data_IF_892931403559
#
_entry.id   IF_892931403559
#
_cell.length_a   1.000
_cell.length_b   1.000
_cell.length_c   1.000
_cell.angle_alpha   90.00
_cell.angle_beta   90.00
_cell.angle_gamma   90.00
#
_symmetry.space_group_name_H-M   'P 1'
#
loop_
_entity.id
_entity.type
_entity.pdbx_description
1 polymer ?
#
# COMPACT_ATOMS: atom_id res chain seq x y z
N UNK A 1 -10.32 1.40 6.84
CA UNK A 1 -11.22 0.89 6.18
C UNK A 1 -12.15 0.46 6.82
N UNK A 2 -13.52 1.39 6.97
CA UNK A 2 -14.71 0.36 7.75
C UNK A 2 -14.65 -0.80 7.43
N UNK A 3 -15.32 -1.43 8.23
CA UNK A 3 -15.74 -2.93 8.29
C UNK A 3 -17.00 -3.06 7.64
N UNK A 4 -18.16 -2.32 7.50
CA UNK A 4 -18.66 -1.92 7.13
C UNK A 4 -19.15 -2.17 5.56
N UNK A 5 -17.78 -1.37 4.66
CA UNK A 5 -17.37 -1.46 3.27
C UNK A 5 -17.02 -3.02 3.10
N UNK A 6 -16.64 -4.00 4.35
CA UNK A 6 -16.39 -4.97 4.07
C UNK A 6 -17.28 -6.06 4.30
N UNK A 7 -18.54 -5.45 4.79
CA UNK A 7 -19.29 -6.84 4.93
C UNK A 7 -20.33 -6.27 3.86
N UNK A 8 -20.64 -4.97 3.39
CA UNK A 8 -21.40 -4.94 1.95
C UNK A 8 -21.14 -5.66 0.93
N UNK A 9 -19.69 -5.36 0.65
CA UNK A 9 -19.13 -6.34 -0.61
C UNK A 9 -18.95 -8.01 -0.26
N UNK A 10 -18.94 -8.14 0.86
CA UNK A 10 -19.48 -9.81 1.24
C UNK A 10 -20.72 -10.25 1.23
N UNK A 11 -21.48 -9.15 1.26
CA UNK A 11 -22.93 -9.83 1.25
C UNK A 11 -23.51 -9.39 -0.55
N UNK A 12 -22.72 -8.71 -0.80
CA UNK A 12 -23.12 -8.25 -2.40
C UNK A 12 -22.42 -9.55 -3.48
N UNK A 13 -20.99 -9.91 -3.17
CA UNK A 13 -20.59 -11.44 -4.02
C UNK A 13 -21.77 -12.69 -3.65
N UNK A 14 -21.92 -12.28 -2.31
CA UNK A 14 -22.87 -13.92 -1.76
C UNK A 14 -24.41 -13.53 -2.61
N UNK A 15 -24.84 -12.65 -2.71
CA UNK A 15 -25.79 -12.50 -3.23
C UNK A 15 -25.82 -12.61 -4.82
N UNK A 16 -24.90 -11.90 -5.80
CA UNK A 16 -24.55 -12.39 -7.29
C UNK A 16 -24.56 -13.36 -7.19
N UNK A 17 -23.71 -14.57 -6.19
CA UNK A 17 -23.05 -15.68 -6.43
C UNK A 17 -24.44 -16.62 -6.56
N UNK A 18 -25.16 -16.05 -5.04
CA UNK A 18 -27.13 -16.52 -5.19
C UNK A 18 -27.48 -16.47 -6.74
N UNK A 19 -27.75 -15.10 -7.00
CA UNK A 19 -28.59 -14.90 -8.02
C UNK A 19 -28.46 -15.47 -9.64
N UNK A 20 -27.03 -15.98 -9.97
CA UNK A 20 -25.97 -16.76 -10.72
C UNK A 20 -26.71 -18.22 -11.05
N UNK A 21 -26.67 -18.49 -9.76
CA UNK A 21 -26.64 -20.02 -9.05
C UNK A 21 -28.49 -20.47 -9.95
N UNK A 22 -29.51 -19.01 -9.20
CA UNK A 22 -30.92 -19.20 -9.43
C UNK A 22 -30.78 -19.21 -11.02
N UNK A 23 -30.44 -18.00 -11.40
CA UNK A 23 -30.42 -17.97 -12.84
C UNK A 23 -29.91 -19.23 -13.67
N UNK A 24 -28.91 -20.06 -13.62
CA UNK A 24 -28.43 -20.91 -14.20
C UNK A 24 -29.28 -22.44 -14.29
N UNK A 25 -29.88 -22.29 -13.01
CA UNK A 25 -30.71 -23.54 -12.18
C UNK A 25 -32.75 -22.90 -13.18
N UNK A 26 -32.84 -22.21 -13.31
CA UNK A 26 -34.17 -22.20 -13.43
C UNK A 26 -34.03 -22.33 -15.44
N UNK A 27 -33.40 -21.97 -15.90
CA UNK A 27 -32.95 -22.14 -17.22
C UNK A 27 -32.42 -23.49 -18.16
N UNK A 28 -32.18 -23.98 -16.97
CA UNK A 28 -31.55 -25.80 -16.95
C UNK A 28 -33.27 -26.29 -16.69
N UNK A 29 -33.69 -25.92 -16.22
CA UNK A 29 -35.40 -26.40 -16.05
C UNK A 29 -36.18 -25.98 -17.01
N UNK A 30 -35.94 -24.61 -17.69
CA UNK A 30 -37.10 -24.30 -18.24
C UNK A 30 -36.90 -25.00 -19.84
N UNK A 31 -35.37 -25.20 -20.31
CA UNK A 31 -35.08 -25.82 -21.65
C UNK A 31 -35.77 -27.52 -22.19
N UNK A 32 -36.53 -28.42 -20.69
CA UNK A 32 -36.60 -29.78 -20.98
C UNK A 32 -38.51 -29.53 -20.91
N UNK A 33 -38.79 -28.54 -21.29
CA UNK A 33 -40.22 -28.02 -20.77
C UNK A 33 -41.37 -28.68 -22.44
N UNK A 34 -40.10 -28.88 -23.56
CA UNK A 34 -41.00 -29.16 -24.65
C UNK A 34 -40.97 -30.00 -25.87
N UNK A 35 -40.45 -31.28 -24.82
CA UNK A 35 -40.92 -32.55 -25.70
C UNK A 35 -40.68 -33.37 -24.94
N UNK A 36 -41.86 -34.77 -25.28
CA UNK A 36 -42.10 -36.12 -24.31
C UNK A 36 -42.08 -35.94 -22.85
N UNK A 37 -43.62 -35.77 -23.28
CA UNK A 37 -44.44 -36.82 -21.77
C UNK A 37 -43.56 -38.49 -21.61
N UNK A 38 -43.82 -38.85 -20.27
CA UNK A 38 -43.25 -40.15 -20.35
C UNK A 38 -42.01 -40.55 -19.38
N UNK A 39 -42.39 -40.50 -18.40
CA UNK A 39 -41.01 -41.57 -17.55
C UNK A 39 -39.92 -40.96 -17.16
N UNK A 40 -39.84 -39.51 -16.52
CA UNK A 40 -38.40 -39.44 -15.59
C UNK A 40 -38.71 -39.36 -14.02
N UNK A 41 -39.43 -39.68 -13.87
CA UNK A 41 -40.30 -39.44 -11.91
C UNK A 41 -39.21 -40.67 -11.32
N UNK A 42 -37.83 -41.37 -11.70
CA UNK A 42 -37.44 -42.25 -10.99
C UNK A 42 -35.97 -42.18 -10.19
N UNK A 43 -35.48 -41.23 -10.80
CA UNK A 43 -33.76 -41.30 -11.09
C UNK A 43 -33.11 -39.68 -10.73
N UNK A 44 -34.15 -38.68 -10.19
CA UNK A 44 -33.78 -37.77 -9.39
C UNK A 44 -33.43 -37.34 -8.39
N UNK A 45 -33.82 -38.24 -7.18
CA UNK A 45 -33.26 -37.72 -5.96
C UNK A 45 -31.89 -37.66 -5.46
N UNK A 46 -30.96 -37.93 -5.82
CA UNK A 46 -29.63 -38.33 -5.98
C UNK A 46 -28.27 -37.17 -6.19
N UNK A 47 -29.00 -36.41 -7.59
CA UNK A 47 -28.24 -35.21 -7.99
C UNK A 47 -28.16 -33.89 -7.05
N UNK A 48 -29.17 -33.83 -6.29
CA UNK A 48 -29.59 -32.35 -5.43
C UNK A 48 -28.94 -32.43 -4.34
N UNK A 49 -28.70 -33.35 -3.83
CA UNK A 49 -27.55 -33.15 -2.65
C UNK A 49 -26.03 -32.99 -3.42
N UNK A 50 -25.34 -33.78 -4.21
CA UNK A 50 -24.09 -33.51 -5.09
C UNK A 50 -24.17 -31.70 -5.15
N UNK A 51 -25.21 -31.21 -5.88
CA UNK A 51 -25.19 -29.55 -6.02
C UNK A 51 -24.96 -29.00 -4.76
N UNK A 52 -25.56 -29.35 -3.93
CA UNK A 52 -25.80 -28.82 -2.66
C UNK A 52 -24.76 -28.18 -1.90
N UNK A 53 -23.77 -29.86 -2.11
CA UNK A 53 -22.58 -30.25 -1.25
C UNK A 53 -21.24 -29.39 -1.76
N UNK A 54 -21.37 -29.67 -2.91
CA UNK A 54 -20.01 -28.91 -4.00
C UNK A 54 -20.33 -27.42 -3.74
N UNK A 55 -21.67 -26.46 -3.56
CA UNK A 55 -21.49 -25.45 -3.15
C UNK A 55 -21.27 -24.84 -1.71
N UNK A 56 -22.05 -25.91 -0.87
CA UNK A 56 -21.38 -25.74 0.69
C UNK A 56 -19.54 -25.38 0.61
N UNK A 57 -19.22 -26.73 -0.06
CA UNK A 57 -17.47 -26.86 -0.15
C UNK A 57 -17.01 -25.97 -0.91
N UNK A 58 -17.46 -24.96 -1.85
CA UNK A 58 -16.77 -24.05 -2.47
C UNK A 58 -17.40 -22.77 -1.57
N UNK A 59 -18.13 -22.73 -1.09
CA UNK A 59 -19.21 -21.57 0.17
C UNK A 59 -17.27 -21.79 1.41
N UNK A 60 -16.72 -23.43 1.63
CA UNK A 60 -16.04 -23.00 2.40
C UNK A 60 -14.92 -22.97 2.66
N UNK A 61 -14.76 -23.36 0.94
CA UNK A 61 -12.98 -23.15 0.32
C UNK A 61 -12.82 -21.66 0.45
N UNK A 62 -14.14 -21.10 -0.28
CA UNK A 62 -13.63 -19.31 0.10
C UNK A 62 -13.31 -18.44 0.92
N UNK A 63 -14.40 -19.17 1.99
CA UNK A 63 -14.50 -18.36 3.42
C UNK A 63 -13.02 -18.61 4.04
N UNK A 64 -12.16 -20.06 4.07
CA UNK A 64 -10.69 -20.29 4.39
C UNK A 64 -10.32 -19.68 3.26
N UNK A 65 -10.10 -19.43 1.99
CA UNK A 65 -9.16 -18.62 1.36
C UNK A 65 -9.64 -17.17 1.56
N UNK A 66 -10.09 -16.36 2.00
CA UNK A 66 -10.67 -14.95 2.59
C UNK A 66 -9.82 -15.11 3.84
N UNK A 67 -9.91 -16.02 5.00
CA UNK A 67 -9.89 -15.63 5.93
C UNK A 67 -7.91 -15.69 6.07
N UNK A 68 -7.29 -16.57 5.06
CA UNK A 68 -5.54 -16.48 5.36
C UNK A 68 -5.50 -16.23 4.46
N UNK A 69 -6.16 -15.04 3.63
CA UNK A 69 -5.89 -13.42 2.81
C UNK A 69 -5.49 -12.57 3.38
N UNK A 70 -6.35 -12.05 4.70
CA UNK A 70 -6.26 -11.58 5.57
C UNK A 70 -6.06 -11.54 6.70
N UNK A 71 -5.47 -12.25 6.99
CA UNK A 71 -3.92 -12.81 7.81
C UNK A 71 -2.79 -12.17 7.31
N UNK A 72 -2.65 -12.73 6.12
CA UNK A 72 -1.11 -12.11 5.22
C UNK A 72 -1.63 -10.53 4.74
N UNK A 73 -2.57 -9.87 4.86
CA UNK A 73 -2.88 -8.50 4.21
C UNK A 73 -1.97 -7.95 5.33
N UNK A 74 -2.90 -8.24 6.84
CA UNK A 74 -2.42 -7.83 8.05
C UNK A 74 -1.53 -7.43 8.08
N UNK A 75 -0.13 -8.52 8.21
CA UNK A 75 0.71 -8.35 8.18
C UNK A 75 1.84 -7.58 6.95
N UNK A 76 1.15 -7.47 5.93
CA UNK A 76 1.91 -6.44 5.01
C UNK A 76 1.69 -5.29 5.16
N UNK A 77 0.39 -4.56 6.00
CA UNK A 77 -0.08 -3.46 5.95
C UNK A 77 0.77 -3.07 7.17
N UNK A 78 0.66 -3.68 8.12
CA UNK A 78 1.66 -3.11 9.42
C UNK A 78 3.34 -3.07 8.81
N UNK A 79 3.74 -4.06 8.24
CA UNK A 79 5.24 -3.63 7.60
C UNK A 79 5.31 -2.50 7.14
N UNK A 80 4.25 -2.43 5.94
CA UNK A 80 4.37 -1.07 5.28
C UNK A 80 4.03 0.11 6.45
N UNK A 81 3.16 0.20 6.95
CA UNK A 81 2.90 1.24 8.00
C UNK A 81 4.23 1.80 8.89
N UNK A 82 5.08 0.64 9.27
CA UNK A 82 6.10 0.90 10.00
C UNK A 82 7.22 1.30 8.84
N UNK A 83 7.25 0.75 8.10
CA UNK A 83 8.45 1.52 6.96
C UNK A 83 7.80 3.11 6.55
N UNK A 84 6.86 3.20 5.96
CA UNK A 84 6.02 5.11 5.92
C UNK A 84 6.99 5.56 7.08
N UNK A 85 6.05 4.98 7.88
CA UNK A 85 6.12 6.00 9.41
C UNK A 85 7.81 6.37 9.72
N UNK A 86 8.71 5.52 10.05
CA UNK A 86 10.14 5.62 10.09
C UNK A 86 11.16 6.28 8.72
N UNK A 87 10.34 5.72 7.58
CA UNK A 87 10.80 6.89 6.73
C UNK A 87 10.29 8.49 6.81
N UNK A 88 9.30 8.66 7.01
CA UNK A 88 8.46 10.30 7.26
C UNK A 88 9.37 10.51 8.83
N UNK A 89 9.71 10.07 9.78
CA UNK A 89 10.18 10.62 10.57
C UNK A 89 12.02 10.58 10.74
N UNK A 90 12.60 10.26 9.70
CA UNK A 90 13.95 10.42 9.08
C UNK A 90 14.07 11.05 8.13
N UNK A 91 12.75 11.39 7.50
CA UNK A 91 12.46 13.02 6.55
C UNK A 91 12.33 13.92 7.39
N UNK A 92 11.87 14.04 8.37
CA UNK A 92 11.62 15.29 9.04
C UNK A 92 12.29 15.77 9.82
N UNK A 93 13.80 14.88 10.39
CA UNK A 93 14.24 15.18 11.32
C UNK A 93 15.68 15.47 10.46
N UNK A 94 15.77 15.39 9.35
CA UNK A 94 16.48 15.38 8.29
C UNK A 94 16.48 17.23 7.36
N UNK A 95 15.10 17.11 7.83
CA UNK A 95 14.40 18.20 6.71
C UNK A 95 14.66 19.82 7.44
N UNK A 96 14.88 19.94 8.44
CA UNK A 96 15.26 21.18 9.82
C UNK A 96 16.64 21.40 9.25
N UNK A 97 17.67 20.87 9.76
CA UNK A 97 18.97 20.53 9.08
C UNK A 97 19.31 21.14 7.84
N UNK A 98 18.60 20.25 6.64
CA UNK A 98 18.64 20.61 5.27
C UNK A 98 17.97 21.88 4.81
N UNK A 99 17.19 22.79 5.31
CA UNK A 99 16.37 23.69 5.09
C UNK A 99 18.01 24.88 5.33
N UNK A 100 18.50 25.00 6.97
CA UNK A 100 19.38 25.61 7.32
C UNK A 100 20.63 25.36 6.57
N UNK A 101 21.02 24.60 5.79
CA UNK A 101 22.20 24.01 4.90
C UNK A 101 21.78 25.08 3.39
N UNK A 102 20.89 25.34 2.97
CA UNK A 102 19.95 25.77 1.55
C UNK A 102 20.27 27.50 2.00
N UNK A 103 19.18 27.77 3.46
CA UNK A 103 19.13 29.49 3.19
C UNK A 103 20.80 29.85 3.92
N UNK A 104 22.12 29.04 4.43
CA UNK A 104 23.46 29.68 4.56
C UNK A 104 24.27 29.43 3.34
N UNK A 105 23.50 28.97 1.79
CA UNK A 105 24.08 28.67 0.61
C UNK A 105 23.56 29.21 -0.38
N UNK A 106 22.37 30.11 -0.11
CA UNK A 106 21.63 31.05 -0.67
C UNK A 106 22.40 32.74 -0.35
N UNK A 107 22.59 32.63 0.68
CA UNK A 107 23.40 33.71 1.66
C UNK A 107 24.78 33.82 1.12
N UNK A 108 25.55 32.30 0.97
CA UNK A 108 26.35 32.34 0.53
C UNK A 108 26.66 33.33 -0.96
N UNK A 109 25.57 32.38 -1.88
CA UNK A 109 25.34 33.00 -3.13
C UNK A 109 25.43 34.34 -3.47
N UNK A 110 23.94 35.34 -2.70
CA UNK A 110 24.30 36.59 -3.08
C UNK A 110 25.40 37.37 -2.48
N UNK A 111 26.40 37.30 -1.36
CA UNK A 111 27.48 37.19 -1.47
C UNK A 111 28.34 37.55 -2.91
N UNK A 112 28.37 36.32 -3.18
CA UNK A 112 29.56 35.90 -4.52
C UNK A 112 28.67 36.91 -5.48
N UNK A 113 27.48 36.75 -5.59
CA UNK A 113 26.97 37.89 -6.60
C UNK A 113 26.98 39.47 -6.73
N UNK A 114 27.13 39.90 -5.40
CA UNK A 114 27.54 41.40 -4.98
C UNK A 114 28.94 41.24 -5.18
N UNK A 115 29.39 40.60 -4.75
CA UNK A 115 31.08 40.60 -4.92
C UNK A 115 31.66 41.01 -6.36
N UNK A 116 30.96 40.23 -7.03
CA UNK A 116 30.81 40.75 -8.81
C UNK A 116 30.84 41.88 -9.49
N UNK A 117 29.79 42.45 -8.50
CA UNK A 117 29.48 44.02 -9.26
C UNK A 117 30.15 45.15 -8.62
N UNK A 118 30.87 44.37 -6.88
CA UNK A 118 31.43 45.13 -6.35
C UNK A 118 32.73 44.93 -5.66
N UNK A 119 33.99 44.35 -6.20
CA UNK A 119 34.59 43.93 -5.59
C UNK A 119 35.82 44.27 -4.36
N UNK A 120 35.78 44.02 -2.91
CA UNK A 120 36.19 44.59 -2.47
C UNK A 120 36.98 44.16 -1.06
N UNK A 121 37.90 44.35 -0.21
CA UNK A 121 38.33 43.76 0.87
C UNK A 121 37.56 43.05 1.64
N UNK A 122 35.97 43.66 1.90
CA UNK A 122 35.63 43.48 3.09
C UNK A 122 34.34 42.67 2.23
N UNK A 123 34.52 42.63 1.05
CA UNK A 123 33.34 41.13 0.38
C UNK A 123 34.29 39.85 0.84
N UNK A 124 35.18 39.80 1.01
CA UNK A 124 36.14 39.01 0.92
C UNK A 124 35.92 38.22 2.86
N UNK A 125 35.82 39.35 3.60
CA UNK A 125 35.82 38.83 4.57
C UNK A 125 34.44 38.25 5.03
N UNK A 126 33.58 38.89 4.47
CA UNK A 126 32.19 38.19 4.91
C UNK A 126 31.99 36.85 3.83
N UNK A 127 32.48 36.82 2.98
CA UNK A 127 32.15 35.52 2.11
C UNK A 127 32.93 34.45 2.81
N UNK A 128 34.20 34.42 3.39
CA UNK A 128 34.92 33.73 4.24
C UNK A 128 33.80 33.30 5.66
N UNK A 129 33.26 34.27 6.11
CA UNK A 129 32.68 33.96 7.37
C UNK A 129 30.90 33.38 7.07
N UNK A 130 30.68 33.69 6.10
CA UNK A 130 28.96 32.72 5.11
C UNK A 130 29.91 31.61 4.62
N UNK A 131 30.97 31.13 4.06
CA UNK A 131 31.76 29.93 3.74
C UNK A 131 31.66 28.87 5.05
N UNK A 132 32.43 29.21 6.04
CA UNK A 132 32.35 28.74 7.29
C UNK A 132 31.28 28.72 7.77
N UNK A 133 29.67 29.09 7.99
CA UNK A 133 28.41 28.88 8.06
C UNK A 133 28.24 27.51 7.01
N UNK A 134 28.27 27.75 5.91
CA UNK A 134 27.56 26.74 5.03
C UNK A 134 28.49 25.59 5.72
N UNK A 135 29.85 25.32 5.53
CA UNK A 135 30.53 24.29 6.04
C UNK A 135 30.17 23.96 7.25
N UNK A 136 29.85 24.53 8.39
CA UNK A 136 29.12 24.14 9.76
C UNK A 136 27.75 23.29 9.42
N UNK A 137 26.65 24.28 8.59
CA UNK A 137 25.74 23.80 8.11
C UNK A 137 25.67 22.32 7.62
N UNK A 138 26.38 21.94 6.55
CA UNK A 138 26.54 20.82 5.62
C UNK A 138 27.22 19.80 7.02
N UNK A 139 28.04 19.98 7.99
CA UNK A 139 28.92 19.07 8.80
C UNK A 139 26.96 18.55 9.76
N UNK A 140 26.13 19.78 10.25
CA UNK A 140 25.07 19.07 10.71
C UNK A 140 24.04 18.28 10.22
N UNK A 141 23.74 18.54 8.61
CA UNK A 141 23.36 17.64 7.59
C UNK A 141 23.90 16.59 7.78
N UNK A 142 25.08 16.40 7.90
CA UNK A 142 26.12 15.03 7.48
C UNK A 142 25.39 14.09 9.10
N UNK A 143 25.81 14.73 10.38
CA UNK A 143 25.39 14.21 11.64
C UNK A 143 24.50 13.94 11.38
N UNK A 144 22.81 14.79 10.87
CA UNK A 144 21.61 13.88 10.83
C UNK A 144 21.09 12.98 10.23
N UNK A 145 21.90 12.92 9.21
CA UNK A 145 21.76 11.62 8.13
C UNK A 145 22.42 10.83 8.82
N UNK A 146 23.36 10.58 9.45
CA UNK A 146 23.93 9.58 10.47
C UNK A 146 23.66 9.07 11.16
N UNK A 147 22.88 9.69 12.22
CA UNK A 147 22.15 9.45 13.55
C UNK A 147 20.62 9.24 12.90
N UNK A 148 19.97 9.64 11.82
CA UNK A 148 18.45 8.89 11.51
C UNK A 148 18.85 8.80 9.99
N UNK A 149 19.56 7.23 9.81
CA UNK A 149 19.68 6.78 8.44
C UNK A 149 18.07 6.58 7.82
N UNK A 150 17.81 6.11 6.71
CA UNK A 150 16.87 5.79 6.02
C UNK A 150 16.48 4.38 6.38
N UNK A 151 15.30 4.02 6.58
CA UNK A 151 14.99 2.58 7.02
C UNK A 151 15.33 1.60 5.81
N UNK A 152 15.78 0.43 5.66
CA UNK A 152 16.46 -0.46 4.91
C UNK A 152 15.16 -0.72 3.94
N UNK A 153 15.44 -1.25 2.29
CA UNK A 153 14.21 -1.60 1.76
C UNK A 153 13.21 -2.37 2.34
N UNK A 154 12.08 -2.08 1.56
CA UNK A 154 10.71 -2.92 2.20
C UNK A 154 11.17 -4.34 1.53
N UNK A 155 11.86 -4.40 0.91
CA UNK A 155 11.54 -6.39 0.44
C UNK A 155 13.06 -6.92 1.60
N UNK A 156 13.73 -5.81 2.35
CA UNK A 156 14.60 -6.86 3.13
C UNK A 156 13.58 -6.67 4.69
N UNK A 157 12.54 -6.00 4.77
CA UNK A 157 12.13 -5.64 6.19
C UNK A 157 10.78 -6.41 5.80
N UNK A 158 10.05 -6.62 5.17
CA UNK A 158 8.48 -7.28 4.91
C UNK A 158 9.49 -9.00 4.28
N UNK A 159 8.51 -9.91 4.83
CA UNK A 159 9.57 -11.05 4.21
C UNK A 159 8.51 -11.46 2.74
N UNK A 160 8.94 -11.60 1.80
CA UNK A 160 8.59 -12.22 0.62
C UNK A 160 7.66 -13.21 -0.02
N UNK A 161 7.25 -13.50 1.09
CA UNK A 161 6.51 -14.70 1.48
C UNK A 161 5.02 -14.90 0.50
N UNK A 162 4.92 -13.82 0.23
CA UNK A 162 3.44 -13.82 -1.09
C UNK A 162 3.49 -14.02 -2.43
N UNK A 163 4.68 -15.10 -3.12
CA UNK A 163 4.81 -15.54 -4.15
C UNK A 163 4.59 -17.22 -4.27
#
# INVERSE_FOLDING_TARGET
MNTITYLTQAIAWSAAGGFVGFMVGTNLCRKEGSAVASDRRRWRPRFDHIIVAVVLALGLATALQGYFLNARQEELSRCQLAYSTGFADAIDARTQASKEKDEAQDELWKIVQSGFQAPGPEVRVRFEKQLNQYLEAREKVKASQKDNPYPPAPRDLCPETAR
#
